data_IF_823402790031
#
_entry.id   IF_823402790031
#
_cell.length_a   1.000
_cell.length_b   1.000
_cell.length_c   1.000
_cell.angle_alpha   90.00
_cell.angle_beta   90.00
_cell.angle_gamma   90.00
#
_symmetry.space_group_name_H-M   'P 1'
#
loop_
_entity.id
_entity.type
_entity.pdbx_description
1 polymer ?
#
# COMPACT_ATOMS: atom_id res chain seq x y z
N UNK A 1 -4.88 12.09 9.72
CA UNK A 1 -5.93 13.32 9.65
C UNK A 1 -7.55 13.23 9.49
N UNK A 2 -7.78 11.68 8.61
CA UNK A 2 -9.50 11.15 8.45
C UNK A 2 -9.74 11.05 9.61
N UNK A 3 -9.08 10.40 10.87
CA UNK A 3 -9.38 9.81 12.01
C UNK A 3 -10.50 11.04 12.81
N UNK A 4 -9.21 11.87 12.88
CA UNK A 4 -9.32 13.20 14.03
C UNK A 4 -10.39 14.09 13.44
N UNK A 5 -11.24 14.42 11.85
CA UNK A 5 -12.03 14.86 11.68
C UNK A 5 -13.24 14.18 11.50
N UNK A 6 -12.92 12.60 11.62
CA UNK A 6 -14.62 11.95 11.91
C UNK A 6 -15.05 11.78 13.37
N UNK A 7 -13.58 11.68 14.35
CA UNK A 7 -13.89 12.41 16.13
C UNK A 7 -14.85 13.19 16.19
N UNK A 8 -14.28 14.45 15.41
CA UNK A 8 -14.52 16.09 15.65
C UNK A 8 -16.28 15.97 15.43
N UNK A 9 -16.50 14.88 13.89
CA UNK A 9 -17.91 15.34 13.37
C UNK A 9 -19.65 14.46 13.96
N UNK A 10 -18.86 13.47 14.19
CA UNK A 10 -19.66 12.73 15.62
C UNK A 10 -19.66 12.90 16.91
N UNK A 11 -19.19 13.78 17.51
CA UNK A 11 -19.05 14.12 19.20
C UNK A 11 -20.28 15.07 18.87
N UNK A 12 -21.15 14.19 19.91
CA UNK A 12 -22.79 15.09 20.27
C UNK A 12 -23.36 15.32 19.40
N UNK A 13 -23.61 13.79 18.49
CA UNK A 13 -25.17 13.45 17.97
C UNK A 13 -25.07 11.91 18.35
N UNK A 14 -24.78 11.47 19.36
CA UNK A 14 -25.05 9.73 20.21
C UNK A 14 -26.10 9.64 20.23
N UNK A 15 -26.75 10.63 21.20
CA UNK A 15 -28.24 10.61 21.43
C UNK A 15 -29.09 10.41 20.19
N UNK A 16 -29.30 11.40 18.94
CA UNK A 16 -29.99 11.17 18.22
C UNK A 16 -29.47 10.17 16.73
N UNK A 17 -28.26 9.93 16.71
CA UNK A 17 -27.69 8.80 15.77
C UNK A 17 -28.67 8.20 15.17
N UNK A 18 -29.32 7.04 15.90
CA UNK A 18 -29.71 5.90 15.40
C UNK A 18 -31.29 6.48 14.33
N UNK A 19 -31.78 7.76 14.67
CA UNK A 19 -33.14 8.06 14.29
C UNK A 19 -33.02 8.59 13.50
N UNK A 20 -32.15 9.34 13.09
CA UNK A 20 -31.55 9.90 11.95
C UNK A 20 -30.58 9.47 11.03
N UNK A 21 -30.04 8.28 11.81
CA UNK A 21 -29.49 7.55 10.27
C UNK A 21 -30.29 6.52 9.91
N UNK A 22 -31.28 6.05 10.36
CA UNK A 22 -32.76 5.66 9.66
C UNK A 22 -33.46 6.41 8.48
N UNK A 23 -33.38 8.09 9.34
CA UNK A 23 -34.00 8.58 8.36
C UNK A 23 -33.77 9.20 7.24
N UNK A 24 -32.05 9.22 7.41
CA UNK A 24 -31.51 10.16 6.21
C UNK A 24 -30.97 8.34 5.36
N UNK A 25 -31.31 7.73 5.85
CA UNK A 25 -30.90 6.56 4.74
C UNK A 25 -31.85 5.91 4.03
N UNK A 26 -33.07 6.43 4.50
CA UNK A 26 -34.74 6.52 3.51
C UNK A 26 -35.07 4.94 4.29
N UNK A 27 -34.67 4.64 5.48
CA UNK A 27 -35.14 3.17 6.65
C UNK A 27 -33.77 2.21 5.87
N UNK A 28 -32.98 2.03 5.14
CA UNK A 28 -31.98 1.16 4.60
C UNK A 28 -30.92 1.03 5.67
N UNK A 29 -30.45 1.83 6.72
CA UNK A 29 -29.66 1.51 7.62
C UNK A 29 -29.92 0.31 8.27
N UNK A 30 -31.06 -0.12 9.10
CA UNK A 30 -31.78 -0.79 9.97
C UNK A 30 -31.85 -2.17 9.37
N UNK A 31 -31.90 -2.31 7.81
CA UNK A 31 -32.13 -3.25 7.14
C UNK A 31 -30.68 -4.18 7.14
N UNK A 32 -29.97 -2.97 6.19
CA UNK A 32 -28.14 -3.58 6.52
C UNK A 32 -27.66 -4.62 7.65
N UNK A 33 -27.91 -3.50 8.93
CA UNK A 33 -27.64 -3.97 10.22
C UNK A 33 -27.77 -5.11 10.15
N UNK A 34 -29.26 -6.05 9.62
CA UNK A 34 -30.06 -7.11 9.52
C UNK A 34 -29.06 -8.04 8.76
N UNK A 35 -28.91 -7.43 7.90
CA UNK A 35 -28.18 -8.27 7.26
C UNK A 35 -26.91 -8.63 7.53
N UNK A 36 -26.23 -7.87 7.93
CA UNK A 36 -24.36 -7.97 8.44
C UNK A 36 -24.71 -8.86 10.00
N UNK A 37 -25.37 -8.73 10.84
CA UNK A 37 -25.68 -9.77 11.57
C UNK A 37 -26.19 -11.22 11.54
N UNK A 38 -27.27 -11.16 10.00
CA UNK A 38 -27.50 -12.80 9.29
C UNK A 38 -26.42 -13.49 9.03
N UNK A 39 -25.09 -12.53 8.90
CA UNK A 39 -24.07 -13.08 7.97
C UNK A 39 -23.13 -13.53 9.22
N UNK A 40 -23.13 -13.28 10.70
CA UNK A 40 -22.64 -14.22 11.38
C UNK A 40 -23.00 -15.41 12.14
N UNK A 41 -24.06 -15.31 12.30
CA UNK A 41 -24.65 -16.71 12.42
C UNK A 41 -23.99 -17.21 13.84
N UNK A 42 -24.17 -16.51 14.80
CA UNK A 42 -23.79 -16.84 16.08
C UNK A 42 -24.95 -17.44 16.89
N UNK A 43 -24.10 -18.52 18.03
CA UNK A 43 -24.96 -19.54 19.01
C UNK A 43 -25.14 -18.52 20.30
N UNK A 44 -26.02 -18.99 21.43
CA UNK A 44 -26.63 -18.09 22.37
C UNK A 44 -25.15 -17.93 23.46
N UNK A 45 -24.35 -18.80 23.01
CA UNK A 45 -23.31 -19.21 23.93
C UNK A 45 -21.68 -18.60 23.46
N UNK A 46 -21.77 -17.78 22.40
CA UNK A 46 -20.65 -17.37 21.84
C UNK A 46 -20.60 -16.01 22.02
N UNK A 47 -19.38 -15.42 22.04
CA UNK A 47 -18.28 -13.90 22.78
C UNK A 47 -18.31 -13.20 21.32
N UNK A 48 -19.23 -12.02 20.85
CA UNK A 48 -18.93 -11.59 19.96
C UNK A 48 -18.18 -10.22 20.15
N UNK A 49 -17.18 -9.36 19.52
CA UNK A 49 -16.92 -8.45 19.43
C UNK A 49 -17.44 -7.16 18.59
N UNK A 50 -17.14 -6.49 19.11
CA UNK A 50 -18.76 -4.94 18.19
C UNK A 50 -17.39 -4.19 17.74
N UNK A 51 -16.88 -3.70 17.30
CA UNK A 51 -15.95 -2.69 16.83
C UNK A 51 -16.32 -1.75 16.15
N UNK A 52 -16.24 -0.48 16.64
CA UNK A 52 -16.57 0.52 16.33
C UNK A 52 -18.28 0.97 16.54
N UNK A 53 -19.05 -0.22 17.78
CA UNK A 53 -19.94 -0.18 18.69
C UNK A 53 -20.68 0.25 18.41
N UNK A 54 -20.50 2.12 18.54
CA UNK A 54 -21.65 3.40 18.18
C UNK A 54 -22.18 3.47 19.59
N UNK A 55 -23.43 3.31 18.98
CA UNK A 55 -25.13 3.84 20.72
C UNK A 55 -24.88 1.80 20.63
N UNK A 56 -24.36 0.92 19.84
CA UNK A 56 -24.92 -0.01 20.31
C UNK A 56 -26.17 -0.79 19.23
N UNK A 57 -26.09 -0.15 18.04
CA UNK A 57 -27.51 -0.75 17.03
C UNK A 57 -26.95 -2.73 16.78
N UNK A 58 -26.08 -2.29 16.39
CA UNK A 58 -25.77 -4.11 15.73
C UNK A 58 -25.41 -4.93 17.08
N UNK A 59 -24.77 -4.63 18.12
CA UNK A 59 -24.83 -5.62 19.45
C UNK A 59 -25.67 -5.75 20.25
N UNK A 60 -27.18 -4.55 19.74
CA UNK A 60 -28.59 -5.22 20.09
C UNK A 60 -29.46 -6.00 19.27
N UNK A 61 -28.92 -5.64 18.09
CA UNK A 61 -30.34 -6.54 17.15
C UNK A 61 -28.87 -8.24 16.96
N UNK A 62 -27.37 -8.30 17.53
CA UNK A 62 -26.98 -9.52 17.80
C UNK A 62 -27.73 -10.16 19.22
N UNK A 63 -27.43 -9.65 20.11
CA UNK A 63 -28.25 -10.01 21.37
C UNK A 63 -29.53 -10.29 20.76
N UNK A 64 -30.49 -9.24 20.34
CA UNK A 64 -32.20 -10.26 20.37
C UNK A 64 -32.19 -10.73 19.56
N UNK A 65 -31.36 -11.54 18.45
CA UNK A 65 -31.38 -12.35 17.36
C UNK A 65 -30.62 -13.96 18.11
N UNK A 66 -29.92 -13.42 18.57
CA UNK A 66 -28.96 -14.64 18.92
C UNK A 66 -28.59 -15.42 20.10
N UNK A 67 -28.86 -14.22 21.31
CA UNK A 67 -28.62 -14.24 22.83
C UNK A 67 -27.09 -14.55 23.10
N UNK A 68 -26.57 -14.15 22.43
CA UNK A 68 -25.15 -13.99 22.14
C UNK A 68 -24.37 -12.89 23.11
N UNK A 69 -23.24 -13.20 23.64
CA UNK A 69 -22.57 -12.53 24.39
C UNK A 69 -21.57 -11.32 24.01
N UNK A 70 -22.00 -10.06 24.24
CA UNK A 70 -21.49 -9.21 22.83
C UNK A 70 -20.37 -8.07 23.68
N UNK A 71 -19.55 -7.94 23.37
CA UNK A 71 -18.49 -6.98 23.94
C UNK A 71 -18.68 -5.89 22.48
N UNK A 72 -18.83 -4.54 23.35
CA UNK A 72 -18.53 -3.53 22.28
C UNK A 72 -17.03 -2.74 22.71
N UNK A 73 -16.59 -2.34 21.69
CA UNK A 73 -15.31 -1.21 21.64
C UNK A 73 -16.02 -0.19 20.80
N UNK A 74 -15.40 1.12 21.34
CA UNK A 74 -15.85 2.26 20.47
C UNK A 74 -14.34 3.22 20.91
N UNK A 75 -13.65 4.39 20.38
CA UNK A 75 -12.82 5.18 20.60
C UNK A 75 -13.96 6.39 21.05
N UNK A 76 -15.06 6.45 20.50
CA UNK A 76 -15.70 7.68 21.50
C UNK A 76 -16.48 7.52 22.55
N UNK A 77 -16.13 8.30 23.53
CA UNK A 77 -16.78 8.41 24.65
C UNK A 77 -18.22 8.86 24.96
N UNK A 78 -18.51 9.50 23.81
CA UNK A 78 -19.87 9.83 24.00
C UNK A 78 -20.86 8.68 23.17
N UNK A 79 -20.11 7.95 21.85
CA UNK A 79 -20.89 6.99 21.64
C UNK A 79 -21.23 5.54 22.66
N UNK A 80 -20.27 5.71 23.25
CA UNK A 80 -20.00 4.60 24.62
C UNK A 80 -21.10 5.15 25.76
N UNK A 81 -21.45 6.29 26.01
CA UNK A 81 -22.19 6.88 27.21
C UNK A 81 -23.52 6.04 26.65
N UNK A 82 -24.12 6.49 24.59
CA UNK A 82 -25.25 5.88 24.72
C UNK A 82 -25.61 4.89 24.36
N UNK A 83 -24.38 3.92 24.18
CA UNK A 83 -24.74 2.69 24.31
C UNK A 83 -24.80 2.14 25.94
N UNK A 84 -24.16 2.42 26.58
CA UNK A 84 -24.95 2.26 28.32
C UNK A 84 -26.27 2.12 28.71
N UNK A 85 -27.21 2.92 27.60
CA UNK A 85 -28.45 3.52 27.95
C UNK A 85 -28.96 2.06 27.63
N UNK A 86 -28.44 0.76 27.07
CA UNK A 86 -29.12 -0.09 26.43
C UNK A 86 -28.80 -1.45 27.48
N UNK A 87 -29.79 -1.37 28.33
CA UNK A 87 -29.42 -2.12 29.40
C UNK A 87 -29.57 -3.84 28.73
N UNK A 88 -28.91 -4.79 29.40
CA UNK A 88 -28.79 -6.72 28.92
C UNK A 88 -27.79 -6.58 27.32
N UNK A 89 -27.52 -5.54 27.22
CA UNK A 89 -27.28 -5.68 25.49
C UNK A 89 -25.20 -6.19 25.72
N UNK A 90 -24.94 -5.39 26.33
CA UNK A 90 -23.44 -5.79 26.60
C UNK A 90 -22.66 -6.54 27.89
N UNK A 91 -21.70 -6.87 27.76
CA UNK A 91 -20.87 -8.22 28.85
C UNK A 91 -20.26 -7.00 29.43
N UNK A 92 -19.17 -6.24 28.29
CA UNK A 92 -18.63 -5.11 28.60
C UNK A 92 -18.68 -3.81 27.53
N UNK A 93 -18.14 -3.01 28.02
CA UNK A 93 -18.33 -1.84 26.69
C UNK A 93 -16.52 -0.91 27.22
N UNK A 94 -15.87 -0.70 26.24
CA UNK A 94 -14.33 -0.77 26.60
C UNK A 94 -14.03 0.05 25.64
N UNK A 95 -13.55 1.46 25.89
CA UNK A 95 -13.29 2.50 25.12
C UNK A 95 -11.65 2.10 24.65
N UNK A 96 -11.37 2.16 22.57
CA UNK A 96 -10.22 1.96 22.49
C UNK A 96 -10.23 1.85 21.05
N UNK A 97 -9.17 1.90 20.15
CA UNK A 97 -9.37 2.05 18.70
C UNK A 97 -9.18 1.01 18.15
N UNK A 98 -9.83 0.68 17.32
CA UNK A 98 -9.65 -0.44 16.03
C UNK A 98 -8.02 -0.84 15.43
N UNK A 99 -7.51 0.05 15.50
CA UNK A 99 -5.49 0.09 14.88
C UNK A 99 -5.13 -0.89 16.39
N UNK A 100 -5.33 -1.15 17.48
CA UNK A 100 -4.70 -1.43 18.39
C UNK A 100 -5.87 -2.25 19.55
N UNK A 101 -6.44 -3.43 19.21
CA UNK A 101 -7.25 -3.69 20.25
C UNK A 101 -6.84 -4.57 21.30
N UNK A 102 -6.94 -4.20 22.76
CA UNK A 102 -6.88 -4.49 24.63
C UNK A 102 -7.11 -5.90 24.38
N UNK A 103 -7.43 -6.91 23.48
CA UNK A 103 -7.94 -8.48 23.56
C UNK A 103 -6.85 -8.99 23.07
N UNK A 104 -6.39 -10.70 23.78
CA UNK A 104 -5.42 -11.40 23.22
C UNK A 104 -6.07 -12.04 22.57
N UNK A 105 -4.85 -12.70 21.56
CA UNK A 105 -5.33 -13.35 19.96
C UNK A 105 -6.59 -14.27 20.27
N UNK A 106 -7.55 -14.85 19.52
CA UNK A 106 -8.40 -15.59 19.03
C UNK A 106 -9.28 -15.47 20.94
N UNK A 107 -9.70 -14.90 21.23
CA UNK A 107 -10.54 -13.69 22.05
C UNK A 107 -11.93 -13.99 21.99
N UNK A 108 -12.65 -13.91 20.98
CA UNK A 108 -13.66 -13.92 20.33
C UNK A 108 -14.37 -15.29 19.51
N UNK A 109 -16.04 -15.83 19.66
CA UNK A 109 -16.24 -16.44 18.49
C UNK A 109 -16.07 -15.75 17.88
N UNK A 110 -16.97 -14.09 16.85
CA UNK A 110 -17.02 -13.95 16.20
C UNK A 110 -16.87 -12.40 15.79
N UNK A 111 -16.83 -11.11 15.49
CA UNK A 111 -16.42 -10.29 15.14
C UNK A 111 -17.34 -9.01 14.12
N UNK A 112 -18.24 -7.97 14.98
CA UNK A 112 -18.47 -7.25 13.62
C UNK A 112 -17.91 -5.63 13.86
N UNK A 113 -17.94 -5.17 12.43
CA UNK A 113 -17.64 -3.91 12.58
C UNK A 113 -18.99 -2.96 11.45
N UNK A 114 -18.70 -1.98 11.71
CA UNK A 114 -19.55 -1.28 10.85
C UNK A 114 -19.58 0.61 10.73
N UNK A 115 -19.26 0.55 9.47
CA UNK A 115 -18.84 2.10 8.88
C UNK A 115 -17.04 2.69 9.43
N UNK A 116 -16.38 1.80 9.30
CA UNK A 116 -14.99 1.79 10.07
C UNK A 116 -13.96 2.33 9.29
N UNK A 117 -13.80 1.09 8.49
CA UNK A 117 -12.27 1.54 7.33
C UNK A 117 -11.83 2.47 6.67
N UNK A 118 -13.38 3.73 6.61
CA UNK A 118 -13.28 4.64 5.95
C UNK A 118 -12.55 5.77 6.86
N UNK A 119 -12.28 6.01 8.24
CA UNK A 119 -12.14 6.45 9.48
C UNK A 119 -10.70 5.96 10.17
N UNK A 120 -10.13 4.51 9.77
CA UNK A 120 -8.66 4.99 9.98
C UNK A 120 -7.51 5.08 9.16
N UNK A 121 -6.47 4.78 9.40
CA UNK A 121 -5.74 5.71 8.33
C UNK A 121 -4.79 4.29 7.97
N UNK A 122 -4.54 3.57 8.19
CA UNK A 122 -4.75 2.13 7.18
C UNK A 122 -5.21 0.77 7.31
N UNK A 123 -6.54 0.64 6.47
CA UNK A 123 -7.42 -0.46 6.65
C UNK A 123 -6.96 -1.70 6.51
N UNK A 124 -5.69 -2.26 5.69
CA UNK A 124 -4.87 -3.32 5.92
C UNK A 124 -4.70 -3.39 7.09
N UNK A 125 -4.10 -2.88 7.43
CA UNK A 125 -3.38 -2.89 9.48
C UNK A 125 -4.59 -3.79 10.29
N UNK A 126 -5.56 -2.55 10.07
CA UNK A 126 -6.62 -2.86 10.65
C UNK A 126 -7.37 -4.05 10.73
N UNK A 127 -7.60 -4.03 9.84
CA UNK A 127 -7.86 -5.86 8.96
C UNK A 127 -7.62 -7.22 9.88
N UNK A 128 -6.03 -7.06 9.87
CA UNK A 128 -4.88 -7.81 10.63
C UNK A 128 -5.37 -7.93 11.90
N UNK A 129 -5.43 -6.45 12.39
CA UNK A 129 -5.82 -6.06 13.75
C UNK A 129 -7.02 -7.32 14.17
N UNK A 130 -8.40 -6.77 13.21
CA UNK A 130 -9.50 -7.65 13.74
C UNK A 130 -9.84 -8.89 13.15
N UNK A 131 -8.91 -9.16 12.39
CA UNK A 131 -8.71 -10.70 12.43
C UNK A 131 -8.27 -11.89 13.70
N UNK A 132 -7.20 -11.20 14.01
CA UNK A 132 -5.89 -11.45 15.22
C UNK A 132 -6.97 -11.61 16.17
N UNK A 133 -7.95 -11.01 16.90
CA UNK A 133 -8.58 -11.49 17.89
C UNK A 133 -9.95 -12.53 17.83
N UNK A 134 -9.70 -12.67 16.75
CA UNK A 134 -11.11 -13.81 16.51
C UNK A 134 -10.43 -15.45 16.79
N UNK A 135 -10.93 -16.12 17.06
CA UNK A 135 -10.67 -17.68 17.19
C UNK A 135 -11.00 -18.69 15.43
N UNK A 136 -10.28 -18.96 15.12
CA UNK A 136 -10.25 -19.92 14.16
C UNK A 136 -11.20 -20.37 13.75
N UNK A 137 -12.26 -20.13 12.44
CA UNK A 137 -13.54 -20.89 12.08
C UNK A 137 -14.33 -20.00 12.45
N UNK A 138 -13.92 -18.86 13.36
CA UNK A 138 -14.97 -17.15 13.76
C UNK A 138 -15.18 -16.51 12.43
N UNK A 139 -15.91 -16.06 12.38
CA UNK A 139 -16.69 -15.06 11.60
C UNK A 139 -16.67 -14.02 11.86
N UNK A 140 -16.04 -12.95 10.66
CA UNK A 140 -15.65 -11.33 10.88
C UNK A 140 -17.54 -11.02 9.76
N UNK A 141 -17.84 -9.95 10.32
CA UNK A 141 -19.00 -9.36 8.97
C UNK A 141 -19.01 -7.66 9.62
N UNK A 142 -18.53 -7.04 8.38
CA UNK A 142 -18.64 -5.54 8.29
C UNK A 142 -19.89 -4.89 7.35
N UNK A 143 -20.41 -3.91 7.85
CA UNK A 143 -21.47 -3.02 7.08
C UNK A 143 -20.37 -1.89 6.58
N UNK A 144 -20.67 -1.62 5.41
CA UNK A 144 -20.02 -0.31 4.58
C UNK A 144 -20.44 0.22 3.80
N UNK A 145 -21.02 1.62 3.73
CA UNK A 145 -21.36 2.24 2.35
C UNK A 145 -20.43 1.84 1.56
N UNK A 146 -20.91 1.84 0.22
CA UNK A 146 -20.53 1.86 -1.12
C UNK A 146 -20.90 2.52 -2.16
N UNK A 147 -20.10 2.63 -3.31
CA UNK A 147 -21.04 3.60 -4.33
C UNK A 147 -21.11 2.52 -5.75
N UNK A 148 -21.99 2.77 -6.19
CA UNK A 148 -23.17 1.97 -7.07
C UNK A 148 -22.59 2.68 -8.39
N UNK A 149 -22.42 1.49 -9.11
CA UNK A 149 -22.50 1.54 -10.98
C UNK A 149 -23.67 1.67 -11.56
N UNK A 150 -23.15 2.13 -13.27
CA UNK A 150 -23.94 2.28 -13.74
C UNK A 150 -24.70 3.55 -13.54
N UNK A 151 -26.01 3.33 -14.21
CA UNK A 151 -27.28 4.21 -14.02
C UNK A 151 -27.59 4.81 -12.81
N UNK A 152 -27.13 4.05 -11.33
CA UNK A 152 -27.47 4.29 -10.77
C UNK A 152 -26.81 5.28 -9.32
N UNK A 153 -25.32 5.25 -10.38
CA UNK A 153 -24.22 6.51 -9.84
C UNK A 153 -24.92 7.87 -9.62
N UNK A 154 -25.42 8.05 -10.85
CA UNK A 154 -25.66 9.71 -10.96
C UNK A 154 -26.92 10.14 -10.14
N UNK A 155 -27.75 9.21 -9.17
CA UNK A 155 -28.99 9.36 -9.01
C UNK A 155 -28.05 9.22 -7.29
N UNK A 156 -27.20 8.39 -6.86
CA UNK A 156 -26.66 8.39 -5.77
C UNK A 156 -25.86 9.60 -5.03
N UNK A 157 -25.30 10.23 -6.50
CA UNK A 157 -24.18 11.57 -6.26
C UNK A 157 -25.45 12.32 -6.17
N UNK A 158 -26.55 12.76 -6.69
CA UNK A 158 -27.13 13.67 -6.62
C UNK A 158 -28.29 13.56 -5.35
N UNK A 159 -28.28 12.26 -4.69
CA UNK A 159 -28.64 12.04 -2.91
C UNK A 159 -27.51 12.40 -2.31
N UNK A 160 -26.60 12.27 -2.68
CA UNK A 160 -25.58 12.06 -1.21
C UNK A 160 -24.97 13.46 -1.20
N UNK A 161 -24.90 13.92 -2.22
CA UNK A 161 -24.02 15.69 -3.03
C UNK A 161 -25.47 16.99 -2.40
N UNK A 162 -26.31 16.58 -2.34
CA UNK A 162 -27.36 17.68 -2.34
C UNK A 162 -28.47 17.39 -1.45
N UNK A 163 -29.13 16.19 -2.18
CA UNK A 163 -30.42 15.16 -1.06
C UNK A 163 -30.22 15.15 0.37
N UNK A 164 -28.72 14.57 0.86
CA UNK A 164 -29.03 13.86 2.23
C UNK A 164 -28.39 15.53 3.16
N UNK A 165 -27.47 16.18 2.42
CA UNK A 165 -26.97 17.36 2.78
C UNK A 165 -28.34 18.33 3.33
N UNK A 166 -29.23 18.62 2.50
CA UNK A 166 -30.34 19.16 3.00
C UNK A 166 -31.25 18.67 4.05
N UNK A 167 -31.60 17.32 3.88
CA UNK A 167 -32.30 16.57 4.74
C UNK A 167 -31.48 16.56 6.13
N UNK A 168 -29.96 16.83 6.00
CA UNK A 168 -29.57 16.62 7.34
C UNK A 168 -29.78 18.04 7.99
N UNK A 169 -29.84 19.19 6.96
CA UNK A 169 -29.76 20.45 7.97
C UNK A 169 -31.20 20.65 8.32
N UNK A 170 -32.25 19.94 7.87
CA UNK A 170 -33.48 20.12 8.82
C UNK A 170 -33.30 19.84 9.71
N UNK A 171 -32.62 18.59 10.27
CA UNK A 171 -32.54 18.06 11.48
C UNK A 171 -31.90 18.73 12.55
N UNK A 172 -30.27 19.49 11.81
CA UNK A 172 -29.82 20.60 12.83
C UNK A 172 -28.27 20.92 12.03
N UNK A 173 -27.97 21.64 12.54
CA UNK A 173 -26.41 22.21 11.92
C UNK A 173 -25.11 21.10 11.98
N UNK A 174 -25.39 20.54 12.76
CA UNK A 174 -24.52 19.14 13.23
C UNK A 174 -24.58 18.21 12.15
N UNK A 175 -25.81 17.84 12.56
CA UNK A 175 -26.20 16.80 11.23
C UNK A 175 -25.80 17.31 9.29
N UNK A 176 -26.14 19.00 9.02
CA UNK A 176 -25.78 19.14 7.96
C UNK A 176 -24.04 18.90 7.98
N UNK A 177 -23.13 18.69 9.15
CA UNK A 177 -21.67 18.80 8.49
C UNK A 177 -21.79 16.90 8.51
N UNK A 178 -22.37 16.39 9.28
CA UNK A 178 -22.34 14.86 8.43
C UNK A 178 -22.90 14.62 7.13
N UNK A 179 -24.24 15.22 6.98
CA UNK A 179 -24.17 14.88 5.92
C UNK A 179 -23.80 15.48 4.59
N UNK A 180 -23.12 17.07 4.36
CA UNK A 180 -22.07 17.76 3.35
C UNK A 180 -20.75 16.72 3.36
N UNK A 181 -20.28 15.71 4.37
CA UNK A 181 -19.22 15.30 4.71
C UNK A 181 -18.86 13.73 4.19
N UNK A 182 -20.25 13.44 3.91
CA UNK A 182 -20.32 11.75 4.18
C UNK A 182 -20.56 10.98 2.68
N UNK A 183 -20.96 11.84 1.76
CA UNK A 183 -20.58 11.79 0.07
C UNK A 183 -19.23 11.45 -0.27
N UNK A 184 -18.92 12.98 -0.16
CA UNK A 184 -17.30 12.96 -0.95
C UNK A 184 -16.24 12.12 -0.21
N UNK A 185 -16.40 12.08 0.94
CA UNK A 185 -15.71 10.75 1.81
C UNK A 185 -15.65 9.35 1.28
N UNK A 186 -16.81 8.61 0.63
CA UNK A 186 -17.38 7.67 0.58
C UNK A 186 -16.19 7.75 -1.06
N UNK A 187 -16.89 8.34 -1.78
CA UNK A 187 -16.20 8.61 -2.88
C UNK A 187 -14.61 8.37 -3.45
N UNK A 188 -14.20 9.29 -2.12
CA UNK A 188 -12.87 9.33 -1.85
C UNK A 188 -12.28 7.75 -1.62
N UNK A 189 -12.77 7.07 -0.41
CA UNK A 189 -12.45 6.05 0.03
C UNK A 189 -12.47 5.03 -1.03
N UNK A 190 -13.15 5.14 -2.05
CA UNK A 190 -13.33 3.93 -2.99
C UNK A 190 -12.42 4.57 -4.22
N UNK A 191 -11.79 5.36 -4.48
CA UNK A 191 -10.90 5.85 -5.38
C UNK A 191 -9.97 5.26 -4.72
N UNK A 192 -9.11 5.78 -3.89
CA UNK A 192 -7.86 5.06 -3.57
C UNK A 192 -7.98 3.84 -2.94
N UNK A 193 -9.47 2.89 -2.33
CA UNK A 193 -9.48 1.52 -2.30
C UNK A 193 -10.74 0.96 -3.00
N UNK A 194 -10.58 0.38 -4.18
CA UNK A 194 -11.94 -0.04 -4.99
C UNK A 194 -12.33 -1.28 -4.18
N UNK A 195 -13.26 -1.92 -4.33
CA UNK A 195 -13.87 -2.65 -3.43
C UNK A 195 -13.14 -4.17 -3.55
N UNK A 196 -12.37 -4.94 -4.76
CA UNK A 196 -11.45 -5.53 -5.00
C UNK A 196 -10.12 -5.26 -3.98
N UNK A 197 -9.84 -4.12 -3.91
CA UNK A 197 -8.45 -3.70 -2.98
C UNK A 197 -9.32 -3.88 -1.28
N UNK A 198 -10.09 -3.87 -0.92
CA UNK A 198 -10.75 -3.69 0.17
C UNK A 198 -11.03 -5.04 0.71
N UNK A 199 -11.66 -6.09 -0.40
CA UNK A 199 -11.32 -7.95 -0.26
C UNK A 199 -10.32 -7.90 -0.11
N UNK A 200 -9.19 -7.58 -0.42
CA UNK A 200 -7.79 -8.19 -0.41
C UNK A 200 -7.45 -7.75 0.85
N UNK A 201 -7.44 -7.17 1.51
CA UNK A 201 -7.07 -6.67 2.92
C UNK A 201 -7.83 -7.61 3.60
N UNK A 202 -8.88 -8.21 3.54
CA UNK A 202 -9.78 -9.22 3.93
C UNK A 202 -9.18 -10.35 3.85
N UNK A 203 -8.71 -11.11 3.00
CA UNK A 203 -7.94 -12.01 2.32
C UNK A 203 -6.26 -12.29 2.99
N UNK A 204 -5.71 -10.83 3.11
CA UNK A 204 -4.24 -10.86 3.51
C UNK A 204 -4.21 -11.00 5.16
N UNK A 205 -5.13 -10.53 5.78
CA UNK A 205 -5.58 -10.63 7.27
C UNK A 205 -5.82 -12.25 7.37
N UNK A 206 -5.88 -13.13 6.70
CA UNK A 206 -6.34 -14.62 6.90
C UNK A 206 -7.59 -14.80 6.98
N UNK A 207 -8.30 -14.04 6.32
CA UNK A 207 -10.04 -14.56 6.22
C UNK A 207 -10.51 -15.17 4.75
N UNK A 208 -10.97 -16.50 5.33
CA UNK A 208 -11.41 -17.34 4.00
C UNK A 208 -12.38 -17.09 3.75
N UNK A 209 -13.13 -17.34 2.32
CA UNK A 209 -14.73 -17.19 1.93
C UNK A 209 -15.60 -16.03 1.85
N UNK A 210 -14.07 -15.55 1.56
CA UNK A 210 -14.54 -13.64 1.51
C UNK A 210 -15.77 -13.64 0.59
N UNK A 211 -16.79 -12.89 1.21
CA UNK A 211 -18.12 -12.61 0.31
C UNK A 211 -18.86 -11.46 0.56
N UNK A 212 -19.47 -10.43 -0.63
CA UNK A 212 -19.74 -8.70 -0.51
C UNK A 212 -20.77 -9.12 -1.07
N UNK A 213 -21.70 -8.59 -0.61
CA UNK A 213 -23.22 -8.67 -0.69
C UNK A 213 -23.69 -6.71 -0.98
N UNK A 214 -24.12 -6.50 -1.95
CA UNK A 214 -24.36 -5.31 -2.25
C UNK A 214 -26.00 -5.27 -1.78
N UNK A 215 -26.17 -4.02 -1.38
CA UNK A 215 -27.69 -3.12 -0.98
C UNK A 215 -27.69 -2.70 -1.27
N UNK A 216 -29.42 -2.30 -1.37
CA UNK A 216 -30.06 -0.94 -2.21
C UNK A 216 -29.13 -0.40 -3.33
N UNK A 217 -29.42 -1.14 -4.17
CA UNK A 217 -28.86 -0.82 -5.63
C UNK A 217 -27.43 -0.33 -5.83
N UNK A 218 -26.51 -0.95 -4.50
CA UNK A 218 -25.07 -0.52 -4.77
C UNK A 218 -24.66 0.22 -3.47
N UNK A 219 -25.78 1.04 -2.90
CA UNK A 219 -24.97 2.16 -1.55
C UNK A 219 -24.23 1.62 -1.07
N UNK A 220 -24.88 0.18 -0.22
CA UNK A 220 -24.56 0.03 0.62
C UNK A 220 -23.72 -1.72 0.28
N UNK A 221 -22.53 -1.68 1.38
CA UNK A 221 -22.13 -3.52 1.15
C UNK A 221 -21.74 -3.99 2.31
N UNK A 222 -22.75 -5.48 2.93
CA UNK A 222 -22.23 -6.18 3.81
C UNK A 222 -21.29 -7.15 3.42
N UNK A 223 -20.23 -6.87 3.67
CA UNK A 223 -18.73 -7.83 3.80
C UNK A 223 -19.06 -8.99 4.98
N UNK A 224 -18.58 -10.57 4.54
CA UNK A 224 -18.29 -11.73 5.81
C UNK A 224 -17.58 -12.59 5.44
N UNK A 225 -16.49 -13.40 6.36
CA UNK A 225 -15.62 -13.82 6.15
C UNK A 225 -15.32 -14.68 6.89
N UNK A 226 -14.81 -15.66 7.09
CA UNK A 226 -14.36 -17.21 7.70
C UNK A 226 -12.71 -16.83 8.34
N UNK A 227 -12.59 -17.28 9.88
CA UNK A 227 -10.99 -16.70 10.12
C UNK A 227 -10.82 -18.04 9.64
N UNK A 228 -9.55 -18.31 8.83
CA UNK A 228 -9.29 -19.47 8.59
C UNK A 228 -8.79 -20.58 9.46
N UNK A 229 -8.55 -21.84 9.87
CA UNK A 229 -8.58 -22.71 10.94
C UNK A 229 -6.97 -22.72 10.77
N UNK A 230 -6.13 -22.13 11.55
CA UNK A 230 -4.37 -22.20 11.50
C UNK A 230 -4.38 -23.75 11.05
N UNK A 231 -3.72 -24.03 9.95
CA UNK A 231 -2.84 -24.94 9.81
C UNK A 231 -1.36 -25.25 11.06
N UNK A 232 -1.63 -26.38 12.09
CA UNK A 232 -0.98 -26.27 13.21
C UNK A 232 0.11 -25.58 12.57
N UNK A 233 1.05 -25.04 13.27
CA UNK A 233 2.79 -23.86 13.07
C UNK A 233 3.18 -25.17 12.12
N UNK A 234 3.72 -25.44 11.07
CA UNK A 234 4.47 -25.88 10.48
C UNK A 234 5.50 -24.71 10.90
N UNK A 235 6.41 -25.04 11.78
CA UNK A 235 7.53 -23.86 11.66
C UNK A 235 8.05 -22.85 10.86
N UNK A 236 7.64 -21.83 11.31
CA UNK A 236 7.70 -20.39 10.32
C UNK A 236 8.96 -20.76 9.31
N UNK A 237 8.88 -21.02 7.84
CA UNK A 237 9.89 -21.16 7.05
C UNK A 237 10.91 -19.98 7.62
N UNK A 238 12.07 -19.94 7.71
CA UNK A 238 13.16 -18.65 8.31
C UNK A 238 12.77 -17.67 7.92
N UNK A 239 12.10 -15.81 7.68
CA UNK A 239 11.72 -14.96 7.11
C UNK A 239 12.95 -14.73 6.31
N UNK A 240 12.24 -14.68 4.57
CA UNK A 240 12.75 -14.33 3.62
C UNK A 240 13.89 -13.16 4.07
N UNK A 241 14.91 -12.76 3.28
CA UNK A 241 15.56 -11.38 3.50
C UNK A 241 14.76 -10.68 2.38
N UNK A 242 15.08 -9.09 2.76
CA UNK A 242 13.78 -8.38 2.09
C UNK A 242 13.85 -8.28 0.52
N UNK A 243 15.13 -8.64 0.09
CA UNK A 243 15.45 -8.89 -1.38
C UNK A 243 16.65 -10.03 -1.23
N UNK A 244 16.69 -10.20 -2.71
CA UNK A 244 17.77 -11.78 -2.47
C UNK A 244 19.15 -11.26 -2.59
N UNK A 245 19.55 -9.92 -2.87
CA UNK A 245 20.79 -9.74 -1.87
C UNK A 245 21.17 -9.16 -0.72
N UNK A 246 19.78 -8.79 -0.41
CA UNK A 246 20.12 -8.24 1.17
C UNK A 246 20.99 -9.53 2.30
N UNK A 247 21.61 -8.84 2.52
CA UNK A 247 22.16 -9.37 3.77
C UNK A 247 21.60 -9.46 5.12
N UNK A 248 22.03 -10.24 5.87
CA UNK A 248 21.22 -10.51 7.36
C UNK A 248 22.21 -9.16 7.80
N UNK A 249 20.61 -8.31 8.92
CA UNK A 249 21.21 -6.67 9.15
C UNK A 249 22.20 -6.75 10.35
N UNK A 250 22.90 -5.83 10.21
CA UNK A 250 23.46 -5.35 11.05
C UNK A 250 25.06 -5.08 10.62
N UNK A 251 25.95 -4.10 10.98
CA UNK A 251 27.38 -3.47 10.56
C UNK A 251 27.02 -3.25 9.26
N UNK A 252 28.37 -3.40 8.72
CA UNK A 252 29.24 -3.18 7.11
C UNK A 252 28.11 -3.98 6.10
N UNK A 253 27.27 -4.67 6.51
CA UNK A 253 25.96 -5.99 5.81
C UNK A 253 24.68 -4.42 5.37
N UNK A 254 24.32 -3.84 6.82
CA UNK A 254 23.57 -2.76 6.10
C UNK A 254 24.03 -1.85 4.74
N UNK A 255 25.37 -1.29 5.18
CA UNK A 255 25.72 -0.45 4.23
C UNK A 255 25.74 -1.44 2.57
N UNK A 256 25.81 -2.52 2.73
CA UNK A 256 25.58 -3.18 1.08
C UNK A 256 24.54 -3.16 1.35
N UNK A 257 23.58 -3.79 2.13
CA UNK A 257 21.94 -4.08 1.46
C UNK A 257 21.80 -2.32 0.88
N UNK A 258 21.93 -1.63 1.86
CA UNK A 258 21.40 -0.15 0.92
C UNK A 258 21.96 0.22 -0.45
N UNK A 259 23.19 -0.08 -0.56
CA UNK A 259 23.69 0.27 -1.52
C UNK A 259 22.74 -0.40 -3.19
N UNK A 260 21.81 -1.61 -2.89
CA UNK A 260 21.33 -2.34 -3.27
C UNK A 260 21.94 -2.58 -4.78
N UNK A 261 22.95 -3.27 -4.75
CA UNK A 261 24.38 -3.36 -5.98
C UNK A 261 23.84 -4.04 -6.89
N UNK A 262 22.70 -4.80 -6.96
CA UNK A 262 22.38 -5.53 -8.68
C UNK A 262 21.31 -4.14 -9.34
N UNK A 263 20.59 -3.57 -8.58
CA UNK A 263 20.45 -2.04 -8.86
C UNK A 263 20.94 -1.08 -9.50
N UNK A 264 21.97 -0.69 -8.69
CA UNK A 264 22.60 0.43 -8.75
C UNK A 264 23.76 -0.17 -10.10
N UNK A 265 24.44 -1.05 -9.94
CA UNK A 265 25.19 -1.33 -11.39
C UNK A 265 24.18 -1.46 -12.50
N UNK A 266 23.02 -1.78 -12.19
CA UNK A 266 22.03 -1.74 -13.73
C UNK A 266 21.60 -0.69 -14.22
N UNK A 267 21.61 0.59 -13.11
CA UNK A 267 21.43 1.77 -13.50
C UNK A 267 22.86 2.43 -14.10
N UNK A 268 24.05 2.30 -13.21
CA UNK A 268 25.21 2.50 -14.35
C UNK A 268 25.57 2.08 -15.43
N UNK A 269 24.80 0.81 -15.67
CA UNK A 269 25.34 0.39 -16.88
C UNK A 269 25.04 1.14 -17.62
N UNK A 270 23.53 1.77 -17.85
CA UNK A 270 22.83 2.96 -18.69
C UNK A 270 24.06 4.10 -19.04
N UNK A 271 24.67 4.80 -17.65
CA UNK A 271 25.47 5.71 -17.93
C UNK A 271 26.75 4.97 -19.11
N UNK A 272 27.01 3.81 -18.86
CA UNK A 272 27.87 3.87 -19.82
C UNK A 272 27.15 2.98 -21.42
N UNK A 273 26.22 2.76 -21.34
CA UNK A 273 25.39 2.99 -22.74
C UNK A 273 25.00 4.05 -23.54
N UNK A 274 24.69 5.27 -22.55
CA UNK A 274 24.70 6.57 -23.27
C UNK A 274 26.06 6.90 -23.60
N UNK A 275 27.34 6.55 -22.92
CA UNK A 275 28.58 7.08 -23.33
C UNK A 275 29.18 6.10 -24.70
N UNK A 276 29.01 4.94 -24.59
CA UNK A 276 29.11 4.16 -25.93
C UNK A 276 28.26 4.35 -27.09
N UNK A 277 27.51 5.66 -27.18
CA UNK A 277 26.85 6.01 -28.51
C UNK A 277 27.66 6.86 -29.19
N UNK A 278 28.45 7.60 -28.36
CA UNK A 278 29.52 8.66 -29.19
C UNK A 278 30.55 7.82 -29.69
N UNK A 279 31.26 8.02 -30.55
CA UNK A 279 32.17 7.27 -31.57
C UNK A 279 33.45 7.51 -30.78
N UNK A 280 33.84 8.38 -29.17
CA UNK A 280 34.91 8.33 -28.79
C UNK A 280 34.92 9.49 -27.55
N UNK A 281 34.37 8.89 -26.78
CA UNK A 281 33.88 9.08 -25.31
C UNK A 281 34.45 9.94 -24.72
N UNK A 282 34.92 10.54 -23.78
CA UNK A 282 36.07 10.89 -22.90
C UNK A 282 35.94 10.30 -22.21
N UNK A 283 36.77 9.56 -21.50
CA UNK A 283 36.97 8.68 -20.32
C UNK A 283 36.74 9.34 -19.04
N UNK A 284 37.07 10.67 -19.21
CA UNK A 284 37.03 11.54 -18.14
C UNK A 284 34.97 11.60 -17.75
N UNK A 285 34.75 12.37 -18.77
CA UNK A 285 33.37 12.58 -18.67
C UNK A 285 32.38 11.36 -18.16
N UNK A 286 32.54 9.98 -19.09
CA UNK A 286 32.23 9.42 -18.32
C UNK A 286 32.45 9.02 -17.09
N UNK A 287 33.56 8.59 -16.68
CA UNK A 287 34.23 8.54 -14.99
C UNK A 287 33.27 9.49 -14.20
N UNK A 288 33.02 10.67 -14.89
CA UNK A 288 32.60 11.90 -13.45
C UNK A 288 31.07 11.10 -13.83
N UNK A 289 30.07 11.29 -14.90
CA UNK A 289 28.81 10.90 -14.59
C UNK A 289 28.76 9.19 -14.06
N UNK A 290 29.48 8.53 -14.08
CA UNK A 290 30.01 6.69 -13.61
C UNK A 290 29.51 7.31 -11.63
N UNK A 291 30.12 8.14 -11.41
CA UNK A 291 30.54 8.90 -9.68
C UNK A 291 29.05 9.34 -9.45
N UNK A 292 28.93 10.09 -10.22
CA UNK A 292 27.46 11.47 -10.03
C UNK A 292 26.44 10.24 -10.00
N UNK A 293 25.97 9.64 -11.02
CA UNK A 293 25.06 8.99 -11.04
C UNK A 293 25.17 7.69 -10.01
N UNK A 294 26.13 7.26 -9.30
CA UNK A 294 26.47 6.65 -8.33
C UNK A 294 25.88 6.91 -7.30
N UNK A 295 26.23 8.11 -6.71
CA UNK A 295 26.48 9.15 -5.49
C UNK A 295 24.68 9.39 -5.82
N UNK A 296 23.84 9.98 -6.43
CA UNK A 296 23.02 10.41 -7.00
C UNK A 296 21.68 9.26 -6.47
N UNK A 297 22.37 8.27 -7.47
CA UNK A 297 20.95 6.71 -7.17
C UNK A 297 21.24 5.79 -6.35
N UNK A 298 23.43 5.37 -6.05
CA UNK A 298 23.37 4.44 -5.56
C UNK A 298 23.31 4.32 -3.92
N UNK A 299 23.48 5.89 -3.30
CA UNK A 299 23.73 6.16 -2.02
C UNK A 299 22.27 7.23 -2.05
N UNK A 300 22.08 8.22 -2.71
CA UNK A 300 21.25 9.29 -2.61
C UNK A 300 19.68 8.82 -2.28
N UNK A 301 19.25 8.19 -3.20
CA UNK A 301 17.83 7.40 -3.36
C UNK A 301 18.00 6.74 -2.63
N UNK A 302 18.40 5.57 -2.78
CA UNK A 302 18.67 4.47 -1.27
C UNK A 302 18.15 5.04 -0.01
N UNK A 303 19.46 5.87 0.09
CA UNK A 303 18.95 6.33 1.90
C UNK A 303 17.54 6.95 2.09
N UNK A 304 17.55 8.10 1.21
CA UNK A 304 16.33 8.68 1.31
C UNK A 304 14.68 7.42 1.40
N UNK A 305 14.71 6.58 0.37
CA UNK A 305 13.79 5.24 0.34
C UNK A 305 14.06 4.88 1.51
N UNK A 306 14.95 3.84 2.09
CA UNK A 306 15.07 3.57 3.53
C UNK A 306 14.50 4.23 4.76
N UNK A 307 14.60 5.31 4.41
CA UNK A 307 14.10 6.67 5.44
C UNK A 307 12.46 6.25 5.89
N UNK A 308 12.18 5.73 4.54
CA UNK A 308 10.10 5.43 4.44
C UNK A 308 9.89 4.03 4.74
N UNK A 309 9.86 3.76 6.43
CA UNK A 309 9.29 2.48 6.57
C UNK A 309 9.91 1.28 6.63
N UNK A 310 11.74 2.08 6.19
CA UNK A 310 12.67 0.48 6.48
C UNK A 310 12.21 -0.57 5.41
N UNK A 311 12.31 -0.24 4.28
CA UNK A 311 12.18 -1.81 3.31
C UNK A 311 13.00 -2.93 3.60
N UNK A 312 14.23 -2.10 3.54
CA UNK A 312 14.98 -3.06 3.72
C UNK A 312 15.34 -3.52 5.13
N UNK A 313 14.57 -2.84 5.97
CA UNK A 313 14.84 -3.40 7.72
C UNK A 313 16.56 -3.28 8.21
N UNK A 314 17.19 -2.06 7.31
CA UNK A 314 18.69 -1.85 8.17
C UNK A 314 18.87 -1.21 9.22
N UNK A 315 19.77 -1.28 10.31
CA UNK A 315 19.94 -0.74 11.39
C UNK A 315 20.52 0.87 11.11
N UNK A 316 20.70 0.97 9.99
CA UNK A 316 21.28 2.68 9.64
C UNK A 316 20.48 3.61 11.02
N UNK A 317 21.48 4.44 11.31
CA UNK A 317 20.50 5.35 12.25
C UNK A 317 19.87 6.61 11.34
N UNK A 318 18.55 7.30 11.17
CA UNK A 318 17.95 7.92 10.52
C UNK A 318 18.76 9.17 10.19
N UNK A 319 19.42 9.93 11.40
CA UNK A 319 20.49 10.89 11.12
C UNK A 319 21.53 10.84 9.62
N UNK A 320 22.22 9.78 10.13
CA UNK A 320 23.27 8.82 9.22
C UNK A 320 22.31 8.63 7.72
N UNK A 321 21.31 7.98 7.67
CA UNK A 321 20.77 8.35 6.21
C UNK A 321 20.57 9.52 5.55
N UNK A 322 20.00 10.47 6.38
CA UNK A 322 19.80 11.96 6.47
C UNK A 322 21.45 12.34 5.94
N UNK A 323 22.23 12.15 6.19
CA UNK A 323 23.01 13.02 5.97
C UNK A 323 23.96 12.04 4.55
N UNK A 324 24.00 10.82 5.13
CA UNK A 324 24.20 10.03 3.65
C UNK A 324 23.51 10.59 2.40
N UNK A 325 22.58 10.62 2.24
CA UNK A 325 21.49 10.62 1.16
C UNK A 325 21.63 12.19 0.44
N UNK A 326 21.80 12.92 1.77
CA UNK A 326 22.12 14.58 1.62
C UNK A 326 23.68 15.13 0.65
N UNK A 327 24.71 14.75 1.43
CA UNK A 327 25.88 14.61 1.02
C UNK A 327 26.10 14.12 -0.66
N UNK A 328 25.35 13.02 -0.63
CA UNK A 328 25.77 12.00 -1.56
C UNK A 328 25.34 12.85 -2.93
N UNK A 329 23.86 13.39 -2.12
CA UNK A 329 22.80 14.33 -4.06
C UNK A 329 24.00 15.67 -4.02
N UNK A 330 24.27 16.21 -2.87
CA UNK A 330 25.38 17.55 -3.31
C UNK A 330 26.26 17.09 -3.81
N UNK A 331 27.49 16.44 -3.72
CA UNK A 331 28.16 16.01 -3.90
C UNK A 331 27.74 15.66 -5.50
N UNK A 332 26.63 15.18 -5.86
CA UNK A 332 26.57 14.95 -7.47
C UNK A 332 26.19 15.70 -7.94
N UNK A 333 25.52 16.96 -7.57
CA UNK A 333 24.90 17.86 -8.20
C UNK A 333 26.19 19.14 -8.52
N UNK A 334 26.98 18.87 -7.02
CA UNK A 334 28.34 19.74 -7.67
C UNK A 334 29.26 19.38 -8.72
N UNK A 335 29.15 18.16 -8.65
CA UNK A 335 29.94 17.33 -9.81
C UNK A 335 29.21 18.08 -11.27
N UNK A 336 28.43 17.69 -11.23
CA UNK A 336 27.20 18.14 -12.28
C UNK A 336 27.39 19.90 -12.57
N UNK A 337 27.88 20.37 -11.90
CA UNK A 337 27.77 22.21 -12.17
C UNK A 337 29.24 22.25 -12.45
N UNK A 338 29.81 22.01 -12.28
CA UNK A 338 31.65 21.44 -12.74
C UNK A 338 31.37 21.13 -14.20
N UNK A 339 30.56 19.93 -14.27
CA UNK A 339 30.31 19.54 -15.70
C UNK A 339 30.02 20.43 -16.76
N UNK A 340 28.21 21.31 -15.87
CA UNK A 340 27.79 22.24 -17.20
C UNK A 340 28.70 23.38 -17.31
N UNK A 341 29.88 23.91 -16.55
CA UNK A 341 30.71 24.82 -16.70
C UNK A 341 31.38 24.49 -18.09
N UNK A 342 31.64 23.13 -18.41
CA UNK A 342 32.40 22.91 -19.54
C UNK A 342 31.91 22.61 -20.53
N UNK A 343 30.34 22.11 -20.25
CA UNK A 343 29.50 21.28 -21.15
C UNK A 343 28.64 22.35 -21.89
N UNK A 344 28.48 23.72 -21.52
CA UNK A 344 27.51 24.57 -21.57
C UNK A 344 26.04 24.44 -20.87
N UNK A 345 25.51 26.10 -20.21
CA UNK A 345 24.20 26.06 -19.22
C UNK A 345 23.15 25.08 -19.75
N UNK A 346 22.55 24.69 -20.88
CA UNK A 346 21.79 23.42 -21.00
C UNK A 346 22.16 22.14 -19.76
N UNK A 347 23.33 21.87 -19.82
CA UNK A 347 23.52 20.64 -18.92
C UNK A 347 23.09 20.81 -17.69
N UNK A 348 23.14 21.98 -17.27
CA UNK A 348 22.80 22.53 -15.83
C UNK A 348 21.19 21.80 -15.75
N UNK A 349 20.22 21.98 -16.62
CA UNK A 349 18.90 21.39 -16.48
C UNK A 349 18.86 20.20 -16.67
N UNK A 350 19.60 19.24 -17.24
CA UNK A 350 19.67 17.49 -16.63
C UNK A 350 19.92 17.52 -15.46
N UNK A 351 20.86 18.14 -14.67
CA UNK A 351 21.46 18.29 -13.45
C UNK A 351 20.18 18.30 -12.29
N UNK A 352 19.42 19.56 -12.98
CA UNK A 352 18.47 20.09 -11.43
C UNK A 352 17.45 18.86 -12.23
N UNK A 353 16.89 18.17 -13.53
CA UNK A 353 16.25 17.26 -13.72
C UNK A 353 16.51 16.25 -12.50
N UNK A 354 17.80 15.74 -12.91
CA UNK A 354 18.12 14.46 -11.86
C UNK A 354 18.05 14.57 -10.50
N UNK A 355 18.47 15.99 -9.66
CA UNK A 355 18.36 16.30 -8.49
C UNK A 355 16.85 16.02 -8.33
N UNK A 356 15.79 16.83 -8.98
CA UNK A 356 14.36 16.71 -8.71
C UNK A 356 14.59 14.90 -8.56
N UNK A 357 14.56 14.16 -9.73
CA UNK A 357 14.15 13.05 -9.74
C UNK A 357 13.91 11.89 -8.35
N UNK A 358 15.38 12.32 -7.71
CA UNK A 358 15.95 11.42 -6.94
C UNK A 358 15.04 11.95 -6.03
N UNK A 359 14.74 13.40 -5.45
CA UNK A 359 14.03 13.64 -4.14
C UNK A 359 12.11 13.45 -4.95
N UNK A 360 12.09 13.54 -5.37
CA UNK A 360 10.75 13.24 -6.09
C UNK A 360 10.47 12.09 -6.22
N UNK A 361 11.15 10.92 -6.46
CA UNK A 361 10.87 9.62 -6.36
C UNK A 361 11.02 8.97 -4.84
N UNK A 362 11.66 9.28 -3.68
CA UNK A 362 11.59 9.95 -2.65
C UNK A 362 10.49 9.91 -1.66
N UNK A 363 10.22 11.43 -2.36
CA UNK A 363 8.22 11.32 -1.32
C UNK A 363 7.68 10.90 -2.35
N UNK A 364 7.31 9.51 -3.16
CA UNK A 364 6.51 8.66 -4.16
C UNK A 364 5.58 9.68 -4.60
N UNK A 365 5.56 10.64 -5.08
CA UNK A 365 5.04 11.50 -6.28
C UNK A 365 4.35 10.39 -7.29
N UNK A 366 3.06 10.15 -7.28
CA UNK A 366 2.34 10.05 -7.85
C UNK A 366 2.93 9.59 -9.73
N UNK A 367 3.32 10.72 -9.88
CA UNK A 367 3.52 10.69 -11.22
C UNK A 367 5.25 10.27 -11.76
N UNK A 368 6.11 10.66 -10.77
CA UNK A 368 7.52 9.82 -10.72
C UNK A 368 7.30 8.48 -10.00
N UNK A 369 6.71 8.25 -9.00
CA UNK A 369 6.44 6.87 -8.59
C UNK A 369 5.70 5.92 -9.18
N UNK A 370 5.03 6.62 -10.42
CA UNK A 370 4.45 5.63 -11.85
C UNK A 370 5.51 4.11 -12.27
N UNK A 371 5.24 3.06 -13.13
CA UNK A 371 5.59 2.31 -14.11
C UNK A 371 6.66 3.53 -15.01
N UNK A 372 5.86 4.23 -15.69
CA UNK A 372 6.38 5.31 -16.90
C UNK A 372 7.28 6.20 -16.16
N UNK A 373 6.78 6.78 -15.11
CA UNK A 373 8.00 7.84 -14.58
C UNK A 373 9.25 7.15 -13.56
N UNK A 374 8.97 5.68 -13.61
CA UNK A 374 10.46 4.95 -12.83
C UNK A 374 11.15 4.35 -14.41
N UNK A 375 10.44 4.46 -15.60
CA UNK A 375 10.92 3.90 -16.81
C UNK A 375 11.92 4.87 -17.29
N UNK A 376 11.20 6.55 -17.26
CA UNK A 376 12.05 7.47 -18.09
C UNK A 376 13.05 8.27 -16.84
N UNK A 377 12.61 7.89 -15.96
CA UNK A 377 13.53 8.65 -14.49
C UNK A 377 14.75 7.94 -14.44
N UNK A 378 14.60 6.45 -14.52
CA UNK A 378 15.95 5.45 -13.65
C UNK A 378 16.31 4.51 -15.46
N UNK A 379 15.71 4.92 -16.35
CA UNK A 379 16.24 3.80 -17.43
C UNK A 379 16.63 4.99 -18.42
N UNK A 380 15.38 5.40 -19.34
CA UNK A 380 16.08 6.48 -20.24
C UNK A 380 16.82 8.13 -20.02
N UNK A 381 16.82 8.66 -18.69
CA UNK A 381 17.44 9.65 -18.09
C UNK A 381 19.18 9.61 -17.81
N UNK A 382 19.36 8.67 -17.30
CA UNK A 382 20.66 8.11 -17.52
C UNK A 382 21.58 8.13 -18.51
N UNK A 383 20.49 7.59 -19.52
CA UNK A 383 21.16 7.38 -21.32
C UNK A 383 21.69 8.10 -21.87
N UNK A 384 19.98 9.41 -21.57
CA UNK A 384 20.49 10.74 -22.52
C UNK A 384 21.14 11.91 -21.84
N UNK A 385 21.25 11.63 -20.62
CA UNK A 385 22.15 12.80 -20.06
C UNK A 385 23.59 12.01 -20.28
N UNK A 386 24.10 11.23 -20.24
CA UNK A 386 25.89 10.72 -20.57
C UNK A 386 25.78 10.83 -22.10
N UNK A 387 25.19 10.52 -23.01
CA UNK A 387 24.77 10.82 -24.24
C UNK A 387 24.61 12.25 -24.72
N UNK A 388 24.32 13.15 -23.92
CA UNK A 388 24.32 14.13 -24.42
C UNK A 388 25.99 15.12 -23.83
N UNK A 389 26.56 14.69 -22.77
CA UNK A 389 27.42 14.71 -22.38
C UNK A 389 29.14 14.57 -23.50
N UNK A 390 28.95 13.25 -23.72
CA UNK A 390 29.76 12.84 -24.83
C UNK A 390 29.22 13.89 -26.29
N UNK A 391 28.90 14.22 -26.43
CA UNK A 391 28.09 14.91 -27.60
C UNK A 391 27.78 13.92 -28.82
N UNK A 392 27.23 12.47 -28.24
CA UNK A 392 26.84 11.71 -29.11
C UNK A 392 25.05 12.36 -29.90
N UNK A 393 24.79 11.41 -30.64
CA UNK A 393 24.17 12.01 -32.52
C UNK A 393 22.72 11.23 -31.73
N UNK A 394 21.47 12.33 -31.51
CA UNK A 394 20.43 12.27 -31.25
C UNK A 394 19.33 10.66 -31.45
N UNK A 395 19.62 10.49 -32.46
CA UNK A 395 18.69 9.53 -32.99
C UNK A 395 19.15 7.99 -32.63
N UNK A 396 20.81 7.41 -32.56
CA UNK A 396 20.52 6.37 -31.49
C UNK A 396 21.12 6.71 -30.31
N UNK A 397 20.94 7.76 -29.51
CA UNK A 397 20.27 8.39 -28.33
C UNK A 397 19.31 7.95 -27.89
N UNK A 398 18.21 8.22 -28.71
CA UNK A 398 16.63 7.75 -28.47
C UNK A 398 16.22 6.71 -28.34
N UNK A 399 17.09 5.72 -29.56
CA UNK A 399 16.85 4.76 -29.33
C UNK A 399 17.16 3.65 -28.30
N UNK A 400 18.36 4.28 -27.26
CA UNK A 400 18.84 3.68 -26.52
C UNK A 400 18.48 3.99 -25.19
N UNK A 401 17.95 5.32 -25.19
CA UNK A 401 17.15 5.00 -24.08
C UNK A 401 15.68 4.80 -23.95
N UNK A 402 15.25 4.54 -25.14
CA UNK A 402 14.04 3.53 -25.25
C UNK A 402 14.03 2.56 -24.85
N UNK A 403 15.52 1.59 -25.26
CA UNK A 403 15.56 -0.13 -24.82
C UNK A 403 15.94 0.01 -23.20
N UNK A 404 16.37 1.03 -22.70
CA UNK A 404 16.62 1.47 -21.47
C UNK A 404 15.27 1.52 -20.24
N UNK A 405 14.59 2.33 -21.28
CA UNK A 405 13.21 2.32 -20.78
C UNK A 405 12.31 1.10 -20.45
N UNK A 406 12.52 0.40 -21.56
CA UNK A 406 12.19 -1.13 -21.31
C UNK A 406 12.61 -1.90 -20.63
N UNK A 407 13.69 -1.61 -20.86
CA UNK A 407 14.20 -2.74 -19.43
C UNK A 407 14.00 -2.61 -18.14
N UNK A 408 13.70 -1.22 -17.74
CA UNK A 408 13.76 -0.78 -16.28
C UNK A 408 12.26 -1.02 -15.79
N UNK A 409 11.31 -1.10 -17.09
CA UNK A 409 10.38 -1.27 -16.99
C UNK A 409 9.86 -2.94 -16.60
N UNK A 410 10.35 -3.86 -17.20
CA UNK A 410 10.40 -5.07 -17.19
C UNK A 410 11.02 -5.44 -15.61
N UNK A 411 12.25 -4.85 -15.33
CA UNK A 411 12.92 -4.97 -14.13
C UNK A 411 11.77 -4.48 -12.61
N UNK A 412 10.89 -3.17 -12.96
CA UNK A 412 10.07 -2.73 -12.09
C UNK A 412 9.17 -4.24 -11.99
N UNK A 413 8.49 -4.08 -13.22
CA UNK A 413 7.54 -5.54 -13.31
C UNK A 413 7.67 -6.93 -12.35
N UNK A 414 9.22 -7.74 -12.61
CA UNK A 414 9.47 -8.44 -12.13
C UNK A 414 9.77 -8.04 -10.72
N UNK A 415 10.40 -7.46 -9.95
CA UNK A 415 11.03 -6.88 -8.85
C UNK A 415 10.25 -6.59 -7.92
N UNK A 416 8.75 -6.05 -8.39
CA UNK A 416 7.70 -5.58 -7.41
C UNK A 416 6.83 -6.88 -6.59
N UNK A 417 6.91 -7.60 -8.15
CA UNK A 417 5.75 -9.13 -8.07
C UNK A 417 7.05 -9.99 -6.88
N UNK A 418 8.33 -9.85 -6.64
CA UNK A 418 9.66 -10.36 -6.17
C UNK A 418 9.17 -9.88 -4.74
N UNK A 419 9.29 -8.65 -4.82
CA UNK A 419 8.78 -7.95 -3.30
C UNK A 419 7.61 -8.07 -2.92
N UNK A 420 6.64 -8.02 -3.28
CA UNK A 420 5.58 -8.55 -2.79
C UNK A 420 5.40 -9.75 -1.92
N UNK A 421 6.10 -10.85 -2.69
CA UNK A 421 5.86 -12.11 -2.00
C UNK A 421 6.91 -11.95 -0.88
N UNK A 422 8.13 -11.54 -1.03
CA UNK A 422 8.93 -11.86 0.20
C UNK A 422 8.71 -10.70 1.19
N UNK A 423 8.17 -9.60 1.13
CA UNK A 423 7.64 -8.79 2.40
C UNK A 423 6.05 -8.84 3.11
N UNK A 424 5.25 -9.26 2.02
CA UNK A 424 3.55 -9.93 2.54
C UNK A 424 3.16 -11.10 2.48
N UNK A 425 3.76 -11.80 1.67
CA UNK A 425 3.23 -13.20 2.14
C UNK A 425 3.83 -13.49 3.15
N UNK A 426 2.52 -14.49 3.93
CA UNK A 426 2.76 -14.93 4.83
C UNK A 426 2.92 -16.58 5.03
N UNK A 427 1.87 -16.61 3.93
CA UNK A 427 2.17 -18.18 3.73
C UNK A 427 1.55 -18.23 1.99
N UNK A 428 2.67 -19.53 1.43
CA UNK A 428 1.90 -19.85 -0.05
C UNK A 428 1.64 -21.13 -0.05
N UNK A 429 0.68 -22.30 -0.65
CA UNK A 429 0.52 -23.30 -0.58
C UNK A 429 -0.33 -23.17 -2.12
N UNK A 430 0.28 -24.39 -2.90
CA UNK A 430 -0.52 -24.80 -4.01
C UNK A 430 0.34 -26.54 -4.63
N UNK A 431 -0.43 -26.40 -5.36
CA UNK A 431 -0.28 -27.41 -6.35
C UNK A 431 -0.58 -27.09 -7.85
N UNK A 432 0.15 -27.52 -8.54
CA UNK A 432 -0.06 -27.58 -10.12
C UNK A 432 -0.31 -29.21 -10.78
N UNK A 433 -0.97 -29.33 -10.87
CA UNK A 433 -1.54 -30.41 -11.95
C UNK A 433 -1.31 -30.21 -13.64
N UNK A 434 -0.09 -30.86 -14.19
CA UNK A 434 0.38 -30.57 -15.67
C UNK A 434 -0.41 -31.64 -16.47
N UNK A 435 -0.59 -31.80 -17.79
CA UNK A 435 -1.40 -32.29 -18.58
C UNK A 435 -1.16 -34.12 -18.55
N UNK A 436 0.35 -33.93 -18.15
CA UNK A 436 0.92 -35.04 -17.73
C UNK A 436 0.46 -35.93 -16.64
N UNK A 437 -0.01 -35.57 -15.92
CA UNK A 437 -0.34 -36.03 -14.20
C UNK A 437 0.67 -35.38 -13.16
N UNK A 438 1.32 -34.93 -13.68
CA UNK A 438 3.08 -34.49 -12.63
C UNK A 438 2.55 -33.55 -11.97
N UNK A 439 2.93 -33.25 -10.96
CA UNK A 439 2.04 -32.47 -9.84
C UNK A 439 3.58 -31.95 -9.26
N UNK A 440 3.13 -30.36 -9.08
CA UNK A 440 4.54 -29.18 -8.80
C UNK A 440 3.95 -28.66 -7.34
N UNK A 441 4.74 -28.81 -6.30
CA UNK A 441 4.10 -27.83 -5.01
C UNK A 441 4.33 -26.46 -5.46
N UNK A 442 3.57 -25.19 -4.65
CA UNK A 442 3.82 -24.21 -5.04
C UNK A 442 4.02 -23.65 -3.79
N UNK A 443 5.40 -22.78 -3.40
CA UNK A 443 5.34 -22.70 -2.41
C UNK A 443 5.62 -20.95 -2.15
N UNK A 444 6.16 -20.51 -1.13
CA UNK A 444 6.97 -19.00 -1.70
C UNK A 444 8.05 -18.58 -2.27
N UNK A 445 9.32 -20.04 -2.38
CA UNK A 445 10.29 -20.26 -2.69
C UNK A 445 10.31 -19.96 -4.35
N UNK A 446 9.13 -21.07 -4.73
CA UNK A 446 8.81 -21.42 -6.20
C UNK A 446 8.61 -20.00 -7.11
N UNK A 447 7.52 -19.81 -6.18
CA UNK A 447 7.20 -18.56 -7.02
C UNK A 447 7.49 -17.04 -6.98
N UNK A 448 8.88 -16.81 -6.42
CA UNK A 448 9.87 -15.81 -6.29
C UNK A 448 11.28 -16.12 -7.05
N UNK A 449 11.62 -17.94 -7.39
CA UNK A 449 12.48 -18.47 -8.20
C UNK A 449 12.76 -17.58 -9.70
N UNK A 450 11.51 -17.94 -10.67
CA UNK A 450 11.76 -17.17 -12.07
C UNK A 450 12.04 -15.82 -11.78
N UNK A 451 10.85 -14.73 -11.46
CA UNK A 451 11.27 -13.22 -11.52
C UNK A 451 12.43 -12.71 -10.58
N UNK A 452 13.15 -13.41 -9.97
CA UNK A 452 14.79 -13.23 -9.46
C UNK A 452 15.77 -13.62 -9.94
N UNK A 453 15.27 -14.91 -10.67
CA UNK A 453 16.58 -15.36 -11.66
C UNK A 453 16.99 -14.58 -12.57
N UNK A 454 15.65 -14.72 -13.30
CA UNK A 454 15.58 -13.21 -14.53
C UNK A 454 15.81 -12.27 -14.17
N UNK A 455 15.66 -11.25 -13.05
CA UNK A 455 16.58 -10.51 -12.76
C UNK A 455 17.93 -10.44 -12.33
N UNK A 456 18.28 -11.30 -11.97
CA UNK A 456 19.68 -12.05 -11.87
C UNK A 456 20.76 -12.17 -13.48
N UNK A 457 19.89 -12.43 -14.17
CA UNK A 457 20.20 -12.95 -15.42
C UNK A 457 20.40 -11.08 -16.39
N UNK A 458 19.65 -10.69 -15.50
CA UNK A 458 19.29 -9.51 -16.89
C UNK A 458 20.19 -8.17 -16.50
N UNK A 459 20.17 -7.83 -15.22
CA UNK A 459 21.43 -6.94 -15.19
C UNK A 459 22.77 -7.22 -15.32
N UNK A 460 22.89 -8.58 -15.53
CA UNK A 460 24.54 -9.31 -15.90
C UNK A 460 24.29 -8.81 -17.34
N UNK A 461 23.67 -8.80 -17.93
CA UNK A 461 23.46 -8.92 -19.43
C UNK A 461 23.44 -7.32 -20.04
N UNK A 462 22.89 -6.69 -19.31
CA UNK A 462 22.59 -5.12 -19.43
C UNK A 462 24.31 -4.92 -19.39
N UNK A 463 24.62 -5.27 -18.05
CA UNK A 463 26.04 -4.36 -17.66
C UNK A 463 27.38 -5.52 -18.59
N UNK A 464 27.24 -6.37 -19.20
CA UNK A 464 28.09 -7.13 -20.30
C UNK A 464 27.42 -6.34 -21.62
N UNK A 465 26.65 -6.05 -21.81
CA UNK A 465 26.54 -5.24 -23.25
C UNK A 465 26.94 -4.23 -22.93
N UNK A 466 26.51 -2.52 -22.12
CA UNK A 466 27.17 -1.60 -21.64
C UNK A 466 28.50 -1.36 -21.69
N UNK A 467 29.00 -2.84 -21.59
CA UNK A 467 30.80 -2.42 -20.88
C UNK A 467 31.55 -2.97 -22.12
N UNK A 468 30.77 -4.39 -23.14
CA UNK A 468 31.31 -4.85 -24.25
C UNK A 468 30.97 -3.68 -25.30
N UNK A 469 29.72 -2.57 -25.28
CA UNK A 469 29.62 -1.45 -26.23
C UNK A 469 30.96 0.05 -26.10
N UNK A 470 31.00 -0.12 -24.99
CA UNK A 470 32.13 0.89 -24.18
C UNK A 470 33.56 0.75 -24.77
N UNK A 471 33.50 -0.48 -24.66
CA UNK A 471 35.39 -0.99 -24.76
C UNK A 471 35.13 -0.90 -26.52
N UNK A 472 34.56 -1.41 -27.41
CA UNK A 472 34.37 -1.32 -28.59
C UNK A 472 34.85 0.57 -28.87
N UNK A 473 34.63 1.28 -28.40
CA UNK A 473 34.81 2.63 -28.36
C UNK A 473 36.15 3.27 -28.39
N UNK A 474 36.93 2.43 -27.40
CA UNK A 474 38.42 2.33 -26.86
C UNK A 474 39.48 1.72 -27.45
N UNK A 475 38.99 0.32 -28.20
CA UNK A 475 39.22 -0.18 -28.78
C UNK A 475 39.43 -0.13 -30.19
#
# INVERSE_FOLDING_TARGET
>A
MVAADAERIFTGIARSYDRVATILSLGQDPRWRRAQVDAIGASPTDRVLDVATGTGMVAAELVRRYGCRVVGLDQSADMLAAARTRPGVFEQLVEGRAERLPFPDASFDHLTFTYLLRYVDDPAIVMCELARVVKPGGRVASLEFAVPGGVWLPLWRLYTRIGLPVAARLVSAKWSAVGAFLGPSIERFYASHPQAVVERYWRDAGLVDVRATRMSLGGGVVMSATRAHQPRPIASPPALAPAFYAARSGGWRDDWTLLHPPYTVWHLSYVLLGAAIAPSPDPRIVAGALVAFGLAVGIGAHAFDELRGRPLRTRIPSWVLIALGTVALAVAVALGIVAASMLGALFLAFVLAGAALVVLYAYELPVVHSDLGFALGWGAFPVVTTAYAVGAHPVPTALAAAAAALLSLAQRRLSTRARAIRRRATAVSGEITFADGSRETIDRSSLIAAPEGALQLLWLAVLAVAVAALVARWV
#
